data_IF_824820248878
#
_entry.id   IF_824820248878
#
_cell.length_a   1.000
_cell.length_b   1.000
_cell.length_c   1.000
_cell.angle_alpha   90.00
_cell.angle_beta   90.00
_cell.angle_gamma   90.00
#
_symmetry.space_group_name_H-M   'P 1'
#
loop_
_entity.id
_entity.type
_entity.pdbx_description
1 polymer ?
#
# COMPACT_ATOMS: atom_id res chain seq x y z
N UNK A 1 -26.25 -17.16 -0.13
CA UNK A 1 -24.67 -17.65 -0.04
C UNK A 1 -24.80 -18.40 0.62
N UNK A 2 -24.01 -19.98 0.88
CA UNK A 2 -24.03 -20.42 1.81
C UNK A 2 -22.44 -19.85 2.51
N UNK A 3 -22.32 -20.24 4.01
CA UNK A 3 -21.46 -19.53 4.96
C UNK A 3 -19.85 -20.43 4.35
N UNK A 4 -19.93 -21.26 4.10
CA UNK A 4 -18.38 -21.65 3.45
C UNK A 4 -18.32 -20.95 1.95
N UNK A 5 -19.27 -20.63 1.38
CA UNK A 5 -18.47 -19.35 0.00
C UNK A 5 -18.47 -18.40 0.36
N UNK A 6 -19.16 -17.43 1.84
CA UNK A 6 -18.52 -16.50 2.40
C UNK A 6 -16.69 -16.44 3.03
N UNK A 7 -16.41 -17.58 3.67
CA UNK A 7 -15.18 -17.55 3.84
C UNK A 7 -14.19 -17.97 2.77
N UNK A 8 -14.47 -18.60 2.10
CA UNK A 8 -13.97 -18.73 0.21
C UNK A 8 -13.57 -17.47 -0.27
N UNK A 9 -14.78 -16.70 -0.16
CA UNK A 9 -14.56 -15.37 -0.66
C UNK A 9 -13.72 -14.37 -0.28
N UNK A 10 -13.74 -14.77 1.43
CA UNK A 10 -12.94 -13.61 2.23
C UNK A 10 -11.53 -14.20 2.10
N UNK A 11 -11.04 -15.06 1.92
CA UNK A 11 -9.46 -15.84 1.52
C UNK A 11 -8.97 -15.26 0.37
N UNK A 12 -9.97 -15.35 -0.34
CA UNK A 12 -9.63 -14.96 -1.68
C UNK A 12 -9.64 -13.22 -1.87
N UNK A 13 -10.39 -12.75 -1.26
CA UNK A 13 -10.53 -11.12 -1.12
C UNK A 13 -9.08 -10.52 -0.70
N UNK A 14 -8.98 -11.28 1.04
CA UNK A 14 -7.58 -11.11 1.55
C UNK A 14 -6.49 -10.80 0.92
N UNK A 15 -6.14 -12.79 -0.13
CA UNK A 15 -5.12 -12.97 -0.90
C UNK A 15 -4.85 -11.66 -1.93
N UNK A 16 -5.86 -11.22 -2.67
CA UNK A 16 -5.82 -10.03 -3.49
C UNK A 16 -5.34 -9.06 -2.74
N UNK A 17 -5.54 -8.30 -1.70
CA UNK A 17 -5.82 -7.47 -0.71
C UNK A 17 -4.04 -7.38 -0.62
N UNK A 18 -3.28 -8.24 -0.11
CA UNK A 18 -2.12 -8.35 0.23
C UNK A 18 -1.25 -8.49 -0.80
N UNK A 19 -1.28 -8.85 -2.21
CA UNK A 19 -0.51 -8.72 -3.24
C UNK A 19 -0.76 -7.76 -3.62
N UNK A 20 -1.72 -7.17 -3.47
CA UNK A 20 -2.01 -4.96 -3.77
C UNK A 20 -1.09 -4.42 -2.96
N UNK A 21 -0.97 -4.84 -1.96
CA UNK A 21 -0.48 -3.97 -0.45
C UNK A 21 1.13 -4.13 -0.35
N UNK A 22 1.43 -5.42 -0.95
CA UNK A 22 2.95 -5.59 -1.22
C UNK A 22 3.54 -4.70 -2.97
N UNK A 23 2.90 -5.10 -3.65
CA UNK A 23 3.24 -3.98 -4.87
C UNK A 23 3.35 -2.75 -4.14
N UNK A 24 2.33 -2.16 -3.85
CA UNK A 24 2.09 -0.64 -3.32
C UNK A 24 3.50 -0.79 -2.04
N UNK A 25 3.79 -1.41 -1.57
CA UNK A 25 4.99 -1.22 -0.79
C UNK A 25 6.42 -1.19 -1.51
N UNK A 26 6.45 -2.05 -2.78
CA UNK A 26 7.72 -1.75 -3.24
C UNK A 26 7.43 -0.09 -4.20
N UNK A 27 6.52 0.14 -4.15
CA UNK A 27 6.53 1.60 -5.11
C UNK A 27 6.44 2.53 -3.93
N UNK A 28 6.20 2.46 -2.51
CA UNK A 28 7.04 3.18 -1.71
C UNK A 28 8.57 3.86 -1.31
N UNK A 29 9.03 2.06 -1.51
CA UNK A 29 10.54 1.88 -1.68
C UNK A 29 11.17 2.54 -2.97
N UNK A 30 10.55 2.21 -3.47
CA UNK A 30 11.13 2.98 -5.20
C UNK A 30 11.38 4.61 -4.58
N UNK A 31 9.75 5.75 -3.75
CA UNK A 31 10.03 6.76 -3.64
C UNK A 31 10.72 7.29 -2.92
N UNK A 32 10.97 6.39 -1.62
CA UNK A 32 12.32 7.15 -0.79
C UNK A 32 13.69 7.00 -1.29
N UNK A 33 13.88 5.80 -2.21
CA UNK A 33 15.20 5.77 -2.84
C UNK A 33 15.78 7.02 -3.07
N UNK A 34 14.60 7.48 -4.63
CA UNK A 34 14.48 8.02 -5.38
C UNK A 34 14.55 9.54 -4.70
N UNK A 35 14.14 9.88 -3.50
CA UNK A 35 14.08 11.27 -2.54
C UNK A 35 15.38 11.49 -1.93
N UNK A 36 15.76 10.04 -1.20
CA UNK A 36 17.44 9.96 -1.32
C UNK A 36 18.38 10.28 -2.07
N UNK A 37 18.50 9.74 -2.76
CA UNK A 37 19.26 10.04 -4.28
C UNK A 37 19.19 12.04 -4.42
N UNK A 38 18.30 12.06 -4.53
CA UNK A 38 18.09 13.43 -5.10
C UNK A 38 18.73 14.42 -3.39
N UNK A 39 18.50 13.92 -2.04
CA UNK A 39 18.59 14.91 -0.88
C UNK A 39 20.81 14.65 -1.04
N UNK A 40 21.02 13.34 -1.39
CA UNK A 40 22.55 13.34 -1.95
C UNK A 40 23.22 14.27 -2.76
N UNK A 41 22.46 13.92 -3.59
CA UNK A 41 22.84 15.11 -4.91
C UNK A 41 22.81 16.40 -4.32
N UNK A 42 21.46 17.15 -3.84
CA UNK A 42 21.66 18.20 -3.82
C UNK A 42 22.69 18.48 -2.17
N UNK A 43 23.10 17.73 -1.41
CA UNK A 43 24.24 18.02 -0.43
C UNK A 43 25.56 18.22 -1.22
N UNK A 44 25.68 17.17 -2.51
CA UNK A 44 26.87 17.24 -3.19
C UNK A 44 27.33 18.87 -3.58
N UNK A 45 26.02 19.03 -4.64
CA UNK A 45 26.03 20.29 -4.76
C UNK A 45 26.35 21.56 -4.04
N UNK A 46 25.26 21.85 -2.64
CA UNK A 46 25.69 22.60 -1.99
C UNK A 46 27.38 22.63 -1.22
N UNK A 47 27.98 21.04 -0.97
CA UNK A 47 29.55 20.86 -0.88
C UNK A 47 30.24 21.75 -1.49
N UNK A 48 30.32 21.39 -3.02
CA UNK A 48 31.02 21.84 -4.13
C UNK A 48 31.17 23.53 -4.18
N UNK A 49 29.58 23.92 -3.43
CA UNK A 49 29.61 25.41 -4.09
C UNK A 49 30.68 25.99 -2.33
N UNK A 50 29.59 25.15 -1.87
CA UNK A 50 31.14 26.35 -0.63
C UNK A 50 32.72 25.59 -0.65
N UNK A 51 32.77 25.03 -1.36
CA UNK A 51 34.48 24.58 -1.78
C UNK A 51 34.84 25.62 -2.44
N UNK A 52 33.94 26.25 -3.40
CA UNK A 52 34.48 26.88 -4.59
C UNK A 52 34.68 28.35 -4.03
N UNK A 53 34.03 28.93 -2.93
CA UNK A 53 34.29 30.42 -2.41
C UNK A 53 35.84 30.35 -1.95
N UNK A 54 36.60 29.24 -1.90
CA UNK A 54 38.02 29.59 -1.26
C UNK A 54 38.71 29.70 -2.05
N UNK A 55 38.66 29.12 -3.27
CA UNK A 55 39.83 29.08 -4.75
C UNK A 55 39.10 29.12 -6.30
N UNK A 56 39.70 30.84 -6.22
CA UNK A 56 39.26 31.40 -7.71
C UNK A 56 40.18 30.83 -8.77
N UNK A 57 40.14 29.77 -9.16
CA UNK A 57 39.94 28.93 -10.49
C UNK A 57 39.09 27.61 -10.79
N UNK A 58 38.37 27.30 -11.37
CA UNK A 58 38.63 26.46 -12.85
C UNK A 58 37.46 26.47 -13.37
N UNK A 59 37.33 27.56 -14.16
CA UNK A 59 35.99 28.14 -14.90
C UNK A 59 35.28 26.91 -16.22
N UNK A 60 35.93 26.07 -15.90
CA UNK A 60 35.69 25.39 -16.95
C UNK A 60 35.56 23.73 -16.61
N UNK A 61 35.43 23.20 -15.45
CA UNK A 61 35.25 22.11 -14.41
C UNK A 61 33.85 22.21 -14.08
N UNK A 62 33.93 23.57 -12.96
CA UNK A 62 32.52 23.87 -12.55
C UNK A 62 31.34 24.40 -12.99
N UNK A 63 31.78 24.41 -14.58
CA UNK A 63 30.25 24.65 -15.39
C UNK A 63 29.60 22.98 -16.15
N UNK A 64 30.80 21.88 -16.30
CA UNK A 64 30.88 20.91 -16.86
C UNK A 64 29.67 20.03 -15.18
N UNK A 65 30.63 20.28 -14.55
CA UNK A 65 29.88 19.40 -13.02
C UNK A 65 28.29 20.53 -12.89
N UNK A 66 28.52 21.52 -12.58
CA UNK A 66 26.71 22.16 -12.50
C UNK A 66 26.04 21.77 -13.84
N UNK A 67 26.73 21.53 -15.10
CA UNK A 67 25.44 20.87 -16.20
C UNK A 67 24.81 19.26 -15.81
N UNK A 68 26.09 18.53 -15.49
CA UNK A 68 25.70 17.36 -14.88
C UNK A 68 24.56 17.41 -13.66
N UNK A 69 24.86 18.08 -12.46
CA UNK A 69 24.23 17.82 -11.29
C UNK A 69 22.43 18.32 -11.84
N UNK A 70 22.15 19.53 -12.69
CA UNK A 70 21.19 20.17 -13.40
C UNK A 70 20.57 18.54 -14.59
N UNK A 71 21.23 18.07 -14.63
CA UNK A 71 20.98 16.89 -15.89
C UNK A 71 20.11 15.68 -14.36
N UNK A 72 21.10 15.45 -14.03
CA UNK A 72 20.55 14.45 -12.71
C UNK A 72 19.92 14.37 -12.45
N UNK A 73 19.21 15.77 -11.85
CA UNK A 73 18.33 16.40 -10.84
C UNK A 73 17.12 16.26 -11.75
N UNK A 74 17.22 16.48 -12.83
CA UNK A 74 16.22 16.44 -13.85
C UNK A 74 15.76 15.17 -14.20
N UNK A 75 16.53 14.10 -14.40
CA UNK A 75 16.39 12.98 -14.23
C UNK A 75 15.64 12.24 -13.25
N UNK A 76 16.26 12.58 -12.11
CA UNK A 76 15.49 11.47 -10.23
C UNK A 76 14.45 12.53 -10.41
N UNK A 77 13.70 13.66 -10.69
CA UNK A 77 12.77 14.68 -10.99
C UNK A 77 11.73 13.76 -11.30
N UNK A 78 12.04 13.54 -12.53
CA UNK A 78 11.29 13.01 -13.92
C UNK A 78 10.51 11.38 -13.29
N UNK A 79 11.83 10.74 -12.84
CA UNK A 79 11.47 9.56 -12.13
C UNK A 79 10.42 9.74 -11.46
N UNK A 80 10.87 10.38 -10.16
CA UNK A 80 9.87 10.93 -8.98
C UNK A 80 8.28 11.05 -9.40
N UNK A 81 8.24 12.10 -10.14
CA UNK A 81 7.13 12.01 -10.82
C UNK A 81 6.02 11.35 -11.83
N UNK A 82 6.65 10.19 -12.25
CA UNK A 82 6.14 8.98 -12.33
C UNK A 82 5.74 8.28 -11.83
N UNK A 83 6.76 7.73 -10.72
CA UNK A 83 6.16 7.49 -9.04
C UNK A 83 5.40 7.51 -9.07
N UNK A 84 5.00 8.57 -8.03
CA UNK A 84 3.93 9.86 -8.06
C UNK A 84 2.67 9.58 -8.75
N UNK A 85 2.56 9.50 -9.82
CA UNK A 85 1.94 9.24 -10.63
C UNK A 85 1.03 7.69 -10.30
N UNK A 86 1.95 6.85 -10.92
CA UNK A 86 1.81 5.26 -10.33
C UNK A 86 1.01 4.97 -8.92
N UNK A 87 1.61 5.90 -7.81
CA UNK A 87 1.45 5.68 -6.41
C UNK A 87 -0.35 6.11 -6.77
N UNK A 88 -0.65 7.28 -6.90
CA UNK A 88 -1.80 7.40 -7.15
C UNK A 88 -3.31 6.77 -7.29
N UNK A 89 -2.86 5.96 -8.23
CA UNK A 89 -3.54 5.22 -9.26
C UNK A 89 -3.46 3.65 -7.72
N UNK A 90 -2.66 3.22 -7.38
CA UNK A 90 -2.47 2.03 -6.36
C UNK A 90 -3.08 2.17 -5.33
N UNK A 91 -3.07 3.94 -4.22
CA UNK A 91 -3.77 3.92 -3.39
C UNK A 91 -5.08 3.69 -3.50
N UNK A 92 -5.73 3.93 -4.54
CA UNK A 92 -7.10 3.46 -4.67
C UNK A 92 -7.42 2.26 -4.76
N UNK A 93 -6.53 1.49 -5.62
CA UNK A 93 -6.73 0.02 -5.71
C UNK A 93 -6.46 -0.63 -4.28
N UNK A 94 -5.67 -0.18 -3.87
CA UNK A 94 -5.45 -0.62 -1.99
C UNK A 94 -6.55 -0.64 -1.24
N UNK A 95 -6.98 0.62 -1.08
CA UNK A 95 -8.28 1.24 -0.49
C UNK A 95 -9.44 0.47 -0.56
N UNK A 96 -9.88 0.06 -2.37
CA UNK A 96 -11.19 -0.94 -2.50
C UNK A 96 -10.83 -2.22 -2.50
N UNK A 97 -9.87 -3.11 -2.46
CA UNK A 97 -9.22 -3.95 -2.07
C UNK A 97 -9.20 -4.63 -0.17
N UNK A 98 -9.09 -3.07 0.73
CA UNK A 98 -9.22 -3.33 1.82
C UNK A 98 -10.82 -3.20 2.02
N UNK A 99 -11.52 -1.96 1.21
CA UNK A 99 -12.51 -2.37 1.55
C UNK A 99 -13.80 -3.46 1.46
N UNK A 100 -13.38 -4.11 0.24
CA UNK A 100 -14.16 -5.75 0.05
C UNK A 100 -13.53 -6.65 1.55
N UNK A 101 -11.99 -6.52 1.98
CA UNK A 101 -12.00 -7.42 2.93
C UNK A 101 -12.65 -7.09 4.18
N UNK A 102 -13.31 -5.30 4.37
CA UNK A 102 -14.03 -5.42 5.29
C UNK A 102 -15.35 -5.72 5.24
N UNK A 103 -16.07 -5.70 3.90
CA UNK A 103 -17.28 -5.78 3.72
C UNK A 103 -17.72 -7.30 3.52
N UNK A 104 -16.51 -8.23 3.57
CA UNK A 104 -16.92 -9.62 3.61
C UNK A 104 -16.67 -10.33 5.17
N UNK A 105 -15.72 -9.68 5.83
CA UNK A 105 -15.63 -10.01 7.16
C UNK A 105 -17.26 -9.44 7.55
N UNK A 106 -17.88 -8.27 7.91
CA UNK A 106 -18.71 -7.75 8.01
C UNK A 106 -19.92 -9.04 7.55
N UNK A 107 -20.18 -9.30 6.62
CA UNK A 107 -21.08 -10.53 6.20
C UNK A 107 -20.85 -11.83 6.45
N UNK A 108 -19.62 -12.23 6.86
CA UNK A 108 -19.59 -13.12 7.43
C UNK A 108 -19.46 -13.33 9.07
N UNK A 109 -19.54 -12.39 9.83
CA UNK A 109 -19.75 -11.99 11.19
C UNK A 109 -21.13 -11.87 11.56
N UNK A 110 -21.98 -11.48 10.26
CA UNK A 110 -23.61 -11.41 10.26
C UNK A 110 -24.20 -13.23 10.13
N UNK A 111 -23.43 -13.75 8.64
CA UNK A 111 -23.68 -14.89 8.84
C UNK A 111 -23.61 -16.33 9.52
N UNK A 112 -22.40 -16.25 10.91
CA UNK A 112 -21.79 -16.95 11.95
C UNK A 112 -22.90 -16.72 12.90
N UNK A 113 -23.56 -15.16 13.07
CA UNK A 113 -24.64 -14.57 13.73
C UNK A 113 -25.65 -15.36 13.66
N UNK A 114 -25.85 -15.57 12.92
CA UNK A 114 -27.41 -15.92 12.37
C UNK A 114 -27.55 -17.78 12.05
N UNK A 115 -26.31 -18.48 11.72
CA UNK A 115 -26.26 -19.90 12.21
C UNK A 115 -26.50 -20.16 13.64
N UNK A 116 -26.05 -19.91 14.11
CA UNK A 116 -25.84 -19.85 15.98
C UNK A 116 -27.47 -19.15 16.30
N UNK A 117 -28.02 -18.41 16.13
CA UNK A 117 -29.59 -18.23 16.38
C UNK A 117 -30.05 -19.18 15.90
N UNK A 118 -29.84 -20.28 14.96
CA UNK A 118 -30.63 -20.83 13.73
C UNK A 118 -30.68 -22.29 15.15
N UNK A 119 -29.21 -22.65 14.94
CA UNK A 119 -28.77 -23.26 16.12
C UNK A 119 -29.63 -23.47 17.55
N UNK A 120 -29.25 -22.40 17.84
CA UNK A 120 -30.33 -22.40 19.74
C UNK A 120 -31.24 -22.64 18.98
N UNK A 121 -32.62 -21.87 18.20
CA UNK A 121 -33.90 -22.02 17.83
C UNK A 121 -34.22 -23.27 18.00
N UNK A 122 -33.32 -23.87 16.96
CA UNK A 122 -33.79 -25.61 16.89
C UNK A 122 -33.27 -26.61 17.91
N UNK A 123 -32.31 -26.71 18.42
CA UNK A 123 -32.01 -27.45 19.96
C UNK A 123 -33.08 -27.07 20.67
N UNK A 124 -34.11 -25.56 21.30
CA UNK A 124 -34.77 -25.42 22.16
C UNK A 124 -36.32 -26.06 21.49
N UNK A 125 -36.71 -26.25 20.67
CA UNK A 125 -37.79 -26.54 19.90
C UNK A 125 -37.93 -28.18 20.01
N UNK A 126 -36.55 -28.97 19.97
CA UNK A 126 -36.13 -30.33 20.08
C UNK A 126 -36.58 -30.57 21.46
N UNK A 127 -35.95 -29.50 22.46
CA UNK A 127 -35.86 -30.26 24.00
C UNK A 127 -37.50 -29.58 24.57
N UNK A 128 -38.49 -29.04 23.64
CA UNK A 128 -39.90 -28.76 24.02
C UNK A 128 -40.63 -29.92 23.71
N UNK A 129 -40.23 -30.53 22.36
CA UNK A 129 -40.99 -31.36 22.21
C UNK A 129 -40.51 -33.14 23.10
N UNK A 130 -39.31 -33.16 23.38
CA UNK A 130 -38.59 -33.94 24.17
C UNK A 130 -39.94 -34.12 25.40
N UNK A 131 -39.76 -33.17 26.10
CA UNK A 131 -40.89 -32.76 27.43
C UNK A 131 -42.03 -32.87 27.66
N UNK A 132 -42.88 -32.66 25.99
CA UNK A 132 -44.20 -33.12 26.07
C UNK A 132 -44.48 -34.05 25.68
N UNK A 133 -43.48 -34.85 25.25
CA UNK A 133 -43.87 -36.69 25.40
C UNK A 133 -43.81 -37.56 26.41
N UNK A 134 -43.50 -36.70 27.46
CA UNK A 134 -43.40 -37.51 29.26
C UNK A 134 -44.16 -37.29 30.31
#
# INVERSE_FOLDING_TARGET
>A
MKHDDLKLLHGLVEAKYQVRQQAFQSLLSREAALRNDLQKLEAQGRASESETASDMRAIGGDVIWKAWLGKARTSLNMQLALVLAEKEQHVRQVQQAYGKVLATEELMAKSDKEQRRQRQTAQLAQAIALSVIR
#
